data_IF_650647330453
#
_entry.id   IF_650647330453
#
_cell.length_a   1.000
_cell.length_b   1.000
_cell.length_c   1.000
_cell.angle_alpha   90.00
_cell.angle_beta   90.00
_cell.angle_gamma   90.00
#
_symmetry.space_group_name_H-M   'P 1'
#
loop_
_entity.id
_entity.type
_entity.pdbx_description
1 polymer ?
#
# COMPACT_ATOMS: atom_id res chain seq x y z
N UNK A 1 -16.48 -3.93 9.48
CA UNK A 1 -15.31 -3.86 9.20
C UNK A 1 -14.13 -4.59 8.15
N UNK A 2 -13.49 -4.65 7.31
CA UNK A 2 -13.10 -4.95 6.47
C UNK A 2 -11.42 -5.26 6.95
N UNK A 3 -11.80 -6.44 7.05
CA UNK A 3 -10.08 -6.85 8.39
C UNK A 3 -8.68 -7.25 7.69
N UNK A 4 -8.03 -5.93 7.25
CA UNK A 4 -7.12 -6.01 6.30
C UNK A 4 -5.66 -7.03 6.99
N UNK A 5 -5.75 -7.75 6.47
CA UNK A 5 -4.41 -8.78 7.20
C UNK A 5 -3.22 -8.04 6.95
N UNK A 6 -1.99 -8.66 7.91
CA UNK A 6 -0.36 -8.25 8.28
C UNK A 6 -0.25 -7.19 8.61
N UNK A 7 -1.00 -6.45 9.25
CA UNK A 7 -0.77 -5.02 9.75
C UNK A 7 -1.18 -3.57 8.48
N UNK A 8 -1.87 -3.89 7.41
CA UNK A 8 -3.05 -3.21 6.82
C UNK A 8 -3.57 -2.72 7.43
N UNK A 9 -4.05 -1.19 6.92
CA UNK A 9 -4.95 -0.53 7.42
C UNK A 9 -6.14 -0.32 5.83
N UNK A 10 -7.51 -0.43 6.24
CA UNK A 10 -8.39 -0.02 5.22
C UNK A 10 -8.60 1.54 4.48
N UNK A 11 -7.88 1.63 3.50
CA UNK A 11 -7.88 2.81 3.02
C UNK A 11 -9.28 3.17 2.18
N UNK A 12 -9.88 3.83 1.98
CA UNK A 12 -11.18 4.37 1.13
C UNK A 12 -10.78 5.12 -0.53
N UNK A 13 -9.38 5.57 0.20
CA UNK A 13 -8.69 6.10 -0.60
C UNK A 13 -7.03 6.46 -0.70
N UNK A 14 -6.79 5.33 -1.62
CA UNK A 14 -5.30 4.85 -1.85
C UNK A 14 -4.76 5.15 -2.97
N UNK A 15 -3.42 5.17 -3.43
CA UNK A 15 -2.70 5.42 -4.86
C UNK A 15 -2.60 3.52 -5.30
N UNK A 16 -2.88 3.64 -6.51
CA UNK A 16 -3.38 2.09 -7.30
C UNK A 16 -2.27 0.97 -7.29
N UNK A 17 -1.28 1.76 -7.06
CA UNK A 17 0.35 1.15 -6.47
C UNK A 17 0.71 1.03 -4.70
N UNK A 18 0.85 0.33 -4.38
CA UNK A 18 1.28 -0.19 -3.15
C UNK A 18 2.80 -0.28 -3.28
N UNK A 19 3.83 0.65 -2.05
CA UNK A 19 4.80 -0.17 -1.47
C UNK A 19 5.01 -0.93 -1.24
N UNK A 20 5.87 -1.91 -1.86
CA UNK A 20 6.09 -3.64 -1.87
C UNK A 20 7.55 -3.34 -1.51
N UNK A 21 8.72 -4.36 -0.63
CA UNK A 21 9.55 -4.77 -0.44
C UNK A 21 10.18 -4.72 -2.33
N UNK A 22 9.60 -5.67 -2.96
CA UNK A 22 9.92 -5.67 -4.62
C UNK A 22 10.19 -4.51 -5.15
N UNK A 23 9.06 -3.50 -4.88
CA UNK A 23 9.42 -2.50 -5.47
C UNK A 23 9.10 -0.86 -4.62
N UNK A 24 10.13 -0.67 -3.56
CA UNK A 24 10.09 0.83 -2.40
C UNK A 24 10.03 1.66 -3.12
N UNK A 25 10.20 2.26 -4.80
CA UNK A 25 9.89 2.89 -4.96
C UNK A 25 8.47 3.47 -5.15
N UNK A 26 8.20 2.64 -5.61
CA UNK A 26 6.61 2.78 -6.20
C UNK A 26 6.77 3.23 -7.70
N UNK A 27 7.25 3.47 -7.71
CA UNK A 27 8.11 4.35 -9.36
C UNK A 27 8.32 3.68 -10.38
N UNK A 28 8.07 3.84 -11.88
CA UNK A 28 8.19 4.98 -12.27
C UNK A 28 6.98 5.62 -13.10
N UNK A 29 5.20 4.81 -12.70
CA UNK A 29 4.29 5.18 -13.64
C UNK A 29 3.01 4.79 -12.80
N UNK A 30 3.15 5.39 -11.51
CA UNK A 30 2.49 4.98 -10.11
C UNK A 30 1.42 6.23 -10.66
N UNK A 31 -0.34 6.86 -11.01
CA UNK A 31 -0.48 7.84 -10.59
C UNK A 31 -0.93 8.42 -8.65
N UNK A 32 -0.48 9.50 -8.40
CA UNK A 32 -0.50 10.00 -7.10
C UNK A 32 -2.34 9.75 -6.81
N UNK A 33 -2.36 9.30 -5.53
CA UNK A 33 -3.86 9.12 -4.82
C UNK A 33 -4.73 10.07 -5.08
N UNK A 34 -4.40 11.44 -5.31
CA UNK A 34 -4.99 12.61 -5.96
C UNK A 34 -5.63 12.58 -7.41
N UNK A 35 -5.08 11.68 -7.78
CA UNK A 35 -5.50 11.28 -9.12
C UNK A 35 -6.04 10.07 -9.97
N UNK A 36 -6.02 9.33 -9.03
CA UNK A 36 -6.66 7.73 -9.11
C UNK A 36 -6.68 7.35 -7.45
N UNK A 37 -7.32 7.04 -7.25
CA UNK A 37 -8.10 6.80 -5.42
C UNK A 37 -9.14 5.75 -5.85
N UNK A 38 -8.16 4.84 -5.24
CA UNK A 38 -8.65 3.11 -5.13
C UNK A 38 -9.04 2.66 -3.64
N UNK A 39 -10.41 2.50 -3.20
CA UNK A 39 -10.19 1.31 -2.23
C UNK A 39 -9.66 0.56 -1.82
N UNK A 40 -8.83 -0.37 -0.94
CA UNK A 40 -8.62 -1.13 -0.35
C UNK A 40 -7.63 -1.58 0.88
N UNK A 41 -7.24 -2.45 1.25
CA UNK A 41 -6.08 -2.47 1.88
C UNK A 41 -4.27 -2.26 1.59
N UNK A 42 -3.85 -1.47 2.36
CA UNK A 42 -2.62 -1.07 2.88
C UNK A 42 -1.61 -0.67 3.71
N UNK A 43 -0.58 -0.76 3.36
CA UNK A 43 0.21 -0.35 4.39
C UNK A 43 0.42 0.97 4.86
N UNK A 44 0.13 0.81 6.12
CA UNK A 44 0.79 2.52 6.88
C UNK A 44 1.84 3.28 5.96
N UNK A 45 2.25 4.45 6.09
CA UNK A 45 3.15 5.46 5.38
C UNK A 45 4.70 5.13 6.08
N UNK A 46 5.63 4.47 5.57
CA UNK A 46 6.90 4.28 6.37
C UNK A 46 7.12 2.88 6.39
N UNK A 47 5.71 1.77 6.22
CA UNK A 47 6.05 0.40 6.27
C UNK A 47 5.77 -0.25 4.51
N UNK A 48 6.55 -1.35 4.01
CA UNK A 48 6.56 -1.74 2.69
C UNK A 48 5.71 -2.60 3.26
N UNK A 49 4.87 -3.55 2.47
CA UNK A 49 3.87 -4.53 1.86
C UNK A 49 5.33 -5.96 1.88
N UNK A 50 5.99 -6.60 2.75
CA UNK A 50 6.75 -8.11 2.17
C UNK A 50 5.80 -9.07 1.68
N UNK A 51 6.84 -9.77 0.90
CA UNK A 51 6.11 -10.59 -0.23
C UNK A 51 4.94 -11.85 0.72
N UNK A 52 5.26 -11.76 2.10
CA UNK A 52 4.53 -12.13 3.14
C UNK A 52 3.06 -12.08 3.33
N UNK A 53 2.40 -11.25 3.04
CA UNK A 53 1.38 -9.48 3.24
C UNK A 53 1.36 -8.66 4.40
N UNK A 54 3.09 -8.86 5.00
CA UNK A 54 3.36 -8.25 6.55
C UNK A 54 3.44 -7.09 6.02
N UNK A 55 3.06 -5.64 6.74
CA UNK A 55 3.68 -4.54 6.30
C UNK A 55 5.15 -4.41 7.66
N UNK A 56 6.32 -4.27 6.72
CA UNK A 56 7.64 -4.15 7.50
C UNK A 56 8.27 -2.90 6.95
N UNK A 57 8.89 -2.16 8.10
CA UNK A 57 10.10 -1.24 7.99
C UNK A 57 10.73 -1.73 6.38
N UNK A 58 11.21 -0.60 5.83
CA UNK A 58 11.60 -0.89 4.53
C UNK A 58 13.53 -0.95 4.71
#
# INVERSE_FOLDING_TARGET
DVPCPGGQQFRDCGGPCGRSCLEPSGAGDCPPPDTLCVPGCRCPPGLLLAQGGQCVPP
#
